data_IF_954901740249
#
_entry.id   IF_954901740249
#
_cell.length_a   1.000
_cell.length_b   1.000
_cell.length_c   1.000
_cell.angle_alpha   90.00
_cell.angle_beta   90.00
_cell.angle_gamma   90.00
#
_symmetry.space_group_name_H-M   'P 1'
#
loop_
_entity.id
_entity.type
_entity.pdbx_description
1 polymer ?
#
# COMPACT_ATOMS: atom_id res chain seq x y z
N UNK A 1 4.36 -13.10 -5.14
CA UNK A 1 5.21 -12.41 -5.81
C UNK A 1 4.44 -11.45 -4.96
N UNK A 2 5.57 -10.08 -4.63
CA UNK A 2 4.90 -9.15 -3.75
C UNK A 2 3.77 -8.47 -3.83
N UNK A 3 2.84 -8.19 -5.11
CA UNK A 3 2.19 -7.53 -5.32
C UNK A 3 0.82 -8.50 -5.14
N UNK A 4 0.81 -9.82 -4.98
CA UNK A 4 -0.35 -10.72 -4.89
C UNK A 4 -0.73 -10.78 -3.37
N UNK A 5 -0.32 -10.02 -2.55
CA UNK A 5 -0.95 -9.82 -1.00
C UNK A 5 -1.49 -8.64 -0.94
N UNK A 6 -1.50 -7.79 -2.52
CA UNK A 6 -2.53 -6.42 -2.57
C UNK A 6 -3.71 -6.93 -3.34
N UNK A 7 -4.57 -7.05 -2.61
CA UNK A 7 -6.25 -6.96 -3.22
C UNK A 7 -6.76 -6.03 -3.51
N UNK A 8 -7.45 -5.75 -4.73
CA UNK A 8 -8.68 -4.45 -4.59
C UNK A 8 -9.79 -5.19 -4.95
N UNK A 9 -11.01 -5.24 -4.35
CA UNK A 9 -12.33 -5.56 -4.10
C UNK A 9 -13.06 -4.15 -4.27
N UNK A 10 -14.28 -4.10 -4.77
CA UNK A 10 -15.05 -3.42 -4.95
C UNK A 10 -15.75 -3.05 -3.69
N UNK A 11 -16.29 -4.40 -3.03
CA UNK A 11 -16.72 -4.28 -1.88
C UNK A 11 -16.00 -4.67 -0.40
N UNK A 12 -14.72 -3.94 -0.88
CA UNK A 12 -14.15 -3.75 0.29
C UNK A 12 -13.41 -2.28 0.21
N UNK A 13 -13.79 -1.33 1.42
CA UNK A 13 -13.35 -0.40 1.46
C UNK A 13 -13.55 0.73 0.29
N UNK A 14 -14.55 0.32 -0.66
CA UNK A 14 -14.83 1.25 -2.24
C UNK A 14 -13.66 1.21 -3.20
N UNK A 15 -13.42 -0.46 -3.14
CA UNK A 15 -12.39 -0.55 -4.06
C UNK A 15 -11.09 0.20 -4.03
N UNK A 16 -10.48 0.43 -3.02
CA UNK A 16 -9.30 0.96 -1.74
C UNK A 16 -8.26 -0.26 -2.34
N UNK A 17 -7.05 -0.48 -2.90
CA UNK A 17 -6.32 -1.67 -2.44
C UNK A 17 -6.25 -1.50 -0.98
N UNK A 18 -6.15 -2.96 -0.60
CA UNK A 18 -6.26 -3.65 0.66
C UNK A 18 -5.17 -4.69 0.67
N UNK A 19 -4.75 -4.82 1.51
CA UNK A 19 -3.59 -6.09 2.29
C UNK A 19 -4.14 -7.40 2.59
N UNK A 20 -4.19 -8.14 1.74
CA UNK A 20 -4.92 -9.81 1.95
C UNK A 20 -6.41 -9.97 2.22
N UNK A 21 -6.99 -8.54 1.46
CA UNK A 21 -8.34 -8.95 2.27
C UNK A 21 -8.79 -8.09 3.39
N UNK A 22 -7.66 -8.04 3.99
CA UNK A 22 -8.15 -7.13 5.45
C UNK A 22 -8.52 -5.74 4.95
N UNK A 23 -8.97 -5.30 5.65
CA UNK A 23 -9.19 -3.56 5.75
C UNK A 23 -8.63 -2.85 6.21
N UNK A 24 -7.22 -2.99 5.95
CA UNK A 24 -6.17 -2.15 6.46
C UNK A 24 -6.09 -1.76 4.26
N UNK A 25 -6.31 -0.35 4.38
CA UNK A 25 -5.37 -0.04 2.58
C UNK A 25 -4.17 0.30 3.12
N UNK A 26 -3.58 0.08 1.59
CA UNK A 26 -2.02 0.71 1.03
C UNK A 26 -2.11 1.86 1.23
N UNK A 27 -3.24 2.89 1.23
CA UNK A 27 -2.94 4.28 1.55
C UNK A 27 -2.27 4.56 3.43
N UNK A 28 -3.23 3.78 4.15
CA UNK A 28 -2.94 3.65 5.83
C UNK A 28 -1.31 3.33 6.05
N UNK A 29 -0.80 2.30 5.28
CA UNK A 29 0.39 2.16 5.46
C UNK A 29 1.45 3.01 5.24
N UNK A 30 1.53 3.50 3.79
CA UNK A 30 1.99 4.50 3.64
C UNK A 30 2.12 5.90 4.34
N UNK A 31 0.76 6.18 5.20
CA UNK A 31 0.89 7.10 5.78
C UNK A 31 1.47 7.01 7.63
N UNK A 32 1.47 5.79 8.12
CA UNK A 32 2.21 5.52 8.89
C UNK A 32 3.45 5.35 8.85
N UNK A 33 4.24 5.19 7.68
CA UNK A 33 5.86 5.27 7.39
C UNK A 33 6.12 6.34 7.31
N UNK A 34 5.56 7.42 6.38
CA UNK A 34 4.95 8.81 6.34
C UNK A 34 5.13 9.24 7.47
N UNK A 35 4.72 9.08 7.91
CA UNK A 35 4.33 9.75 9.95
C UNK A 35 5.88 9.27 10.94
N UNK A 36 6.45 8.61 9.90
CA UNK A 36 7.85 8.32 10.59
C UNK A 36 7.93 7.15 11.66
N UNK A 37 6.94 6.25 11.11
CA UNK A 37 7.15 4.76 11.85
C UNK A 37 7.82 3.45 11.17
N UNK A 38 8.06 2.95 12.02
CA UNK A 38 9.48 1.80 11.57
C UNK A 38 8.57 0.97 11.17
N UNK A 39 8.95 -0.60 10.36
CA UNK A 39 8.41 -1.58 9.81
C UNK A 39 7.49 -2.19 11.11
N UNK A 40 9.10 -2.27 12.06
CA UNK A 40 8.34 -2.69 13.34
C UNK A 40 7.45 -2.96 14.13
N UNK A 41 7.27 -0.96 14.22
CA UNK A 41 6.38 -0.57 15.35
C UNK A 41 4.78 -1.12 14.47
N UNK A 42 4.61 -0.72 13.23
CA UNK A 42 3.49 -1.22 12.52
C UNK A 42 3.31 -2.54 12.81
N UNK A 43 4.09 -3.81 13.05
CA UNK A 43 4.37 -5.16 13.37
C UNK A 43 3.75 -5.39 14.48
N UNK A 44 4.45 -4.24 15.47
CA UNK A 44 3.99 -4.32 17.08
C UNK A 44 2.59 -4.06 17.41
N UNK A 45 2.15 -3.08 16.28
CA UNK A 45 0.57 -2.25 16.43
C UNK A 45 -0.09 -3.08 15.86
N UNK A 46 0.34 -3.74 14.89
CA UNK A 46 -0.98 -4.77 14.01
C UNK A 46 -0.19 -6.07 13.62
N UNK A 47 -0.94 -6.63 14.88
CA UNK A 47 -0.29 -8.21 14.86
C UNK A 47 -0.91 -9.00 13.52
N UNK A 48 -2.18 -8.49 12.85
CA UNK A 48 -2.42 -9.24 11.43
C UNK A 48 -1.33 -8.84 10.32
N UNK A 49 -0.58 -7.99 10.12
CA UNK A 49 0.18 -7.87 9.66
C UNK A 49 1.33 -8.45 9.32
N UNK A 50 2.08 -8.52 8.13
CA UNK A 50 3.27 -9.45 8.02
C UNK A 50 4.63 -8.72 7.75
N UNK A 51 5.61 -8.45 7.61
CA UNK A 51 6.98 -7.60 7.65
C UNK A 51 6.59 -7.76 5.31
N UNK A 52 6.53 -8.69 5.38
CA UNK A 52 6.17 -9.31 3.68
C UNK A 52 4.79 -7.93 3.06
N UNK A 53 3.95 -7.54 3.70
CA UNK A 53 2.58 -7.07 3.60
C UNK A 53 3.14 -5.71 3.29
N UNK A 54 4.20 -5.36 4.39
CA UNK A 54 4.54 -3.79 4.55
C UNK A 54 5.41 -3.33 2.93
N UNK A 55 6.07 -4.60 2.85
CA UNK A 55 7.14 -4.84 1.55
C UNK A 55 6.49 -4.65 0.24
N UNK A 56 5.24 -5.44 0.43
CA UNK A 56 4.06 -5.40 -0.60
C UNK A 56 3.62 -4.25 -0.98
N UNK A 57 3.19 -3.42 -0.20
CA UNK A 57 2.94 -2.08 0.20
C UNK A 57 3.76 -1.10 -0.52
N UNK A 58 5.05 -1.08 -0.40
CA UNK A 58 5.98 -0.63 -0.85
C UNK A 58 6.13 -0.71 -2.17
N UNK A 59 6.18 -2.37 -2.92
CA UNK A 59 6.09 -2.25 -3.94
C UNK A 59 5.30 -1.97 -5.03
N UNK A 60 3.86 -1.96 -4.85
CA UNK A 60 2.62 -1.68 -4.98
C UNK A 60 3.00 0.29 -5.19
N UNK A 61 3.16 1.32 -4.11
CA UNK A 61 3.50 2.62 -4.49
C UNK A 61 4.53 2.63 -5.30
N UNK A 62 5.50 1.81 -5.06
CA UNK A 62 6.50 2.10 -6.02
C UNK A 62 6.01 2.19 -7.51
N UNK A 63 4.92 1.06 -7.86
CA UNK A 63 5.06 0.61 -9.51
C UNK A 63 3.14 1.92 -9.58
N UNK A 64 2.96 1.98 -8.66
CA UNK A 64 2.11 4.04 -9.01
C UNK A 64 2.90 5.36 -9.32
N UNK A 65 4.34 4.87 -8.31
CA UNK A 65 5.03 6.15 -8.64
C UNK A 65 5.30 6.19 -10.15
N UNK A 66 5.71 5.21 -10.83
CA UNK A 66 6.25 4.82 -12.11
C UNK A 66 5.41 5.00 -13.26
N UNK A 67 5.18 6.91 -13.36
CA UNK A 67 5.13 7.50 -14.71
C UNK A 67 5.76 7.15 -16.22
N UNK A 68 5.37 6.59 -16.88
CA UNK A 68 5.91 6.32 -17.96
C UNK A 68 6.04 7.58 -18.91
N UNK A 69 5.33 8.32 -19.42
CA UNK A 69 5.44 9.53 -19.69
C UNK A 69 4.64 10.51 -19.11
N UNK A 70 4.97 11.74 -19.26
CA UNK A 70 4.44 13.21 -18.23
C UNK A 70 4.35 13.99 -19.89
N UNK A 71 3.08 14.33 -20.60
CA UNK A 71 3.28 14.93 -21.24
C UNK A 71 2.62 16.21 -20.89
N UNK A 72 3.10 17.50 -21.30
CA UNK A 72 2.56 18.96 -21.28
C UNK A 72 1.68 19.47 -21.60
N UNK A 73 0.12 19.57 -21.66
CA UNK A 73 -0.72 20.10 -21.55
C UNK A 73 -0.44 21.16 -22.05
N UNK A 74 -0.27 21.89 -23.30
CA UNK A 74 -0.07 23.41 -23.76
C UNK A 74 -1.48 24.09 -23.95
N UNK A 75 -1.75 24.65 -22.87
CA UNK A 75 -2.51 25.81 -22.45
C UNK A 75 -2.36 27.18 -23.13
#
# INVERSE_FOLDING_TARGET
>A
MLLQRITIDWNICHGKPCIRGLRYPVEMILELLSSGMTTEEILEDYDDLERDDIFATLAYATKLSQVKSIHKVLV
#
